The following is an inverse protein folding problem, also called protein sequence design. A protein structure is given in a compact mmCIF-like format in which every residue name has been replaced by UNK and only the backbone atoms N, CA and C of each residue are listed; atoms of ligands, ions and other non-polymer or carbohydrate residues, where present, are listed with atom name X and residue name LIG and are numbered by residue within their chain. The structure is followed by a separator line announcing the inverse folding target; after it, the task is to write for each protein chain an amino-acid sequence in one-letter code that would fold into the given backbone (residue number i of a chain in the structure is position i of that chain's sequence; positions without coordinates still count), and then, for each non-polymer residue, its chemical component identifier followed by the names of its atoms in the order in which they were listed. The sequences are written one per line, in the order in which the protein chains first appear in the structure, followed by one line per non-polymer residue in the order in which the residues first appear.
data_IF_894350042334
#
_entry.id   IF_894350042334
#
_cell.length_a   1.000
_cell.length_b   1.000
_cell.length_c   1.000
_cell.angle_alpha   90.00
_cell.angle_beta   90.00
_cell.angle_gamma   90.00
#
_symmetry.space_group_name_H-M   'P 1'
#
loop_
_entity.id
_entity.type
_entity.pdbx_description
1 polymer ?
#
# COMPACT_ATOMS: atom_id res chain seq x y z
N UNK A 1 -26.24 2.07 15.10
CA UNK A 1 -24.92 2.45 15.55
C UNK A 1 -23.78 2.02 14.01
N UNK A 2 -23.73 2.97 13.52
CA UNK A 2 -22.59 2.75 12.12
C UNK A 2 -21.47 1.88 12.87
N UNK A 3 -21.41 1.07 11.77
CA UNK A 3 -20.59 -0.06 12.01
C UNK A 3 -19.06 0.64 12.18
N UNK A 4 -18.20 0.55 13.43
CA UNK A 4 -16.81 0.99 12.88
C UNK A 4 -16.04 0.77 11.14
N UNK A 5 -16.01 1.66 10.80
CA UNK A 5 -15.04 2.01 9.77
C UNK A 5 -13.93 0.41 9.58
N UNK A 6 -13.86 -0.62 8.77
CA UNK A 6 -12.97 -1.65 9.26
C UNK A 6 -11.89 -0.94 8.71
N UNK A 7 -10.67 -1.41 9.59
CA UNK A 7 -9.16 -0.81 9.65
C UNK A 7 -8.55 -1.68 8.36
N UNK A 8 -7.62 -0.71 7.44
CA UNK A 8 -7.62 -0.82 6.20
C UNK A 8 -5.87 -1.59 6.16
N UNK A 9 -5.21 -2.76 5.52
CA UNK A 9 -4.13 -3.36 5.44
C UNK A 9 -3.95 -2.98 4.14
N UNK A 10 -2.49 -2.72 3.71
CA UNK A 10 -1.85 -2.38 2.18
C UNK A 10 -0.71 -3.36 2.30
N UNK A 11 -0.54 -4.07 1.54
CA UNK A 11 0.58 -4.41 1.53
C UNK A 11 1.36 -3.87 0.25
N UNK A 12 2.89 -3.45 0.50
CA UNK A 12 3.71 -3.08 -0.37
C UNK A 12 4.69 -4.27 -0.81
N UNK A 13 4.67 -4.19 -2.20
CA UNK A 13 5.62 -5.13 -3.03
C UNK A 13 7.34 -4.14 -2.62
N UNK A 14 7.99 -5.47 -2.57
CA UNK A 14 9.60 -5.23 -2.37
C UNK A 14 10.20 -4.35 -3.13
N UNK A 15 11.71 -3.60 -3.67
CA UNK A 15 11.91 -3.32 -4.60
C UNK A 15 12.50 -3.51 -5.83
N UNK A 16 12.57 -5.12 -5.54
CA UNK A 16 12.78 -5.43 -6.77
C UNK A 16 11.78 -6.77 -6.74
N UNK A 17 11.84 -7.59 -8.11
CA UNK A 17 10.76 -8.64 -8.46
C UNK A 17 10.86 -9.56 -7.75
N UNK A 18 9.99 -10.44 -7.65
CA UNK A 18 10.11 -11.69 -6.38
C UNK A 18 9.70 -12.86 -7.51
N UNK A 19 10.41 -13.91 -6.89
CA UNK A 19 9.15 -15.26 -7.55
C UNK A 19 7.88 -15.26 -6.85
N UNK A 20 6.85 -15.71 -8.45
CA UNK A 20 5.37 -15.99 -7.92
C UNK A 20 4.81 -14.52 -7.76
N UNK A 21 5.14 -13.32 -8.07
CA UNK A 21 5.09 -12.09 -7.12
C UNK A 21 3.18 -12.02 -7.15
N UNK A 22 3.00 -12.28 -8.71
CA UNK A 22 1.40 -11.75 -9.15
C UNK A 22 0.62 -12.95 -8.05
N UNK A 23 0.89 -14.13 -7.38
CA UNK A 23 0.43 -15.44 -6.95
C UNK A 23 0.26 -14.90 -5.80
N UNK A 24 1.34 -13.96 -5.24
CA UNK A 24 1.46 -14.20 -4.05
C UNK A 24 0.65 -12.12 -3.44
N UNK A 25 0.59 -11.26 -4.67
CA UNK A 25 0.12 -10.57 -4.77
C UNK A 25 -1.85 -10.94 -4.50
N UNK A 26 -1.82 -11.64 -5.49
CA UNK A 26 -3.83 -12.38 -5.46
C UNK A 26 -3.76 -13.24 -4.04
N UNK A 27 -2.70 -13.70 -3.59
CA UNK A 27 -2.89 -14.45 -1.92
C UNK A 27 -3.26 -13.33 -1.25
N UNK A 28 -2.84 -12.22 -0.73
CA UNK A 28 -2.98 -11.48 -0.17
C UNK A 28 -4.04 -10.55 -0.34
N UNK A 29 -4.49 -10.58 -1.22
CA UNK A 29 -6.34 -9.97 -1.58
C UNK A 29 -7.23 -11.34 -1.51
N UNK A 30 -6.93 -12.08 -1.69
CA UNK A 30 -8.30 -12.75 -1.28
C UNK A 30 -7.86 -13.63 -0.17
N UNK A 31 -6.93 -13.28 1.10
CA UNK A 31 -6.99 -13.24 2.36
C UNK A 31 -8.07 -12.26 2.74
N UNK A 32 -8.07 -11.27 2.17
CA UNK A 32 -9.01 -10.23 2.59
C UNK A 32 -8.03 -8.73 2.80
N UNK A 33 -7.14 -8.43 2.93
CA UNK A 33 -6.27 -7.16 2.68
C UNK A 33 -6.80 -6.51 1.48
N UNK A 34 -6.88 -4.77 1.99
CA UNK A 34 -7.63 -3.88 1.33
C UNK A 34 -7.04 -3.71 0.14
N UNK A 35 -5.95 -3.71 0.26
CA UNK A 35 -5.20 -3.12 -1.43
C UNK A 35 -3.87 -3.54 -1.61
N UNK A 36 -2.93 -3.90 -2.63
CA UNK A 36 -1.35 -4.17 -2.67
C UNK A 36 -0.98 -3.33 -3.68
N UNK A 37 -0.15 -2.72 -3.47
CA UNK A 37 0.37 -1.05 -3.85
C UNK A 37 1.73 -2.17 -5.21
N UNK A 38 2.10 -2.14 -6.13
CA UNK A 38 3.21 -3.21 -6.99
C UNK A 38 4.21 -1.37 -7.18
N UNK A 39 5.28 -1.81 -6.59
CA UNK A 39 6.24 -0.36 -6.45
C UNK A 39 7.57 -1.37 -6.74
N UNK A 40 8.12 -1.13 -7.58
CA UNK A 40 9.71 -1.53 -7.90
C UNK A 40 10.47 0.05 -8.75
N UNK A 41 10.89 0.37 -7.99
CA UNK A 41 11.82 1.56 -8.26
C UNK A 41 12.80 1.40 -9.21
N UNK A 42 12.75 2.13 -10.65
CA UNK A 42 13.27 1.65 -11.27
C UNK A 42 13.46 0.04 -12.13
N UNK A 43 12.61 -0.45 -12.41
CA UNK A 43 11.90 -1.34 -13.04
C UNK A 43 11.65 -0.83 -14.57
N UNK A 44 11.83 -1.32 -15.49
CA UNK A 44 11.32 -1.20 -16.80
C UNK A 44 10.04 -1.51 -16.85
N UNK A 45 9.21 -0.73 -17.96
CA UNK A 45 7.93 -1.03 -18.58
C UNK A 45 8.00 -2.56 -18.38
N UNK A 46 8.59 -3.09 -19.05
CA UNK A 46 8.66 -4.45 -20.08
C UNK A 46 8.40 -5.92 -18.35
N UNK A 47 9.48 -5.10 -17.27
CA UNK A 47 9.34 -6.31 -16.28
C UNK A 47 8.09 -6.22 -15.24
N UNK A 48 7.16 -4.62 -14.92
CA UNK A 48 6.15 -4.38 -14.48
C UNK A 48 4.98 -5.36 -15.17
N UNK A 49 4.98 -5.19 -16.43
CA UNK A 49 4.17 -5.55 -17.33
C UNK A 49 4.14 -7.10 -17.57
N UNK A 50 5.35 -8.17 -17.60
CA UNK A 50 5.68 -9.73 -17.15
C UNK A 50 4.51 -10.02 -16.03
N UNK A 51 4.58 -8.97 -14.39
CA UNK A 51 4.15 -9.34 -13.46
C UNK A 51 2.68 -8.81 -13.30
N UNK A 52 2.25 -7.96 -14.07
CA UNK A 52 0.88 -7.28 -13.95
C UNK A 52 0.13 -8.38 -15.29
N UNK A 53 0.63 -8.68 -15.98
CA UNK A 53 -0.23 -9.60 -16.60
C UNK A 53 -0.48 -11.16 -15.98
N UNK A 54 0.14 -11.37 -15.13
CA UNK A 54 0.02 -12.73 -14.72
C UNK A 54 -0.99 -12.55 -12.85
N UNK A 55 -1.15 -11.44 -12.76
CA UNK A 55 -2.42 -10.90 -11.69
C UNK A 55 -3.45 -11.36 -12.03
N UNK A 56 -4.40 -12.17 -11.36
CA UNK A 56 -5.54 -12.47 -11.95
C UNK A 56 -6.71 -11.07 -12.21
N UNK A 57 -7.37 -10.78 -12.88
CA UNK A 57 -8.27 -9.94 -13.63
C UNK A 57 -9.19 -9.55 -11.98
N UNK A 58 -9.56 -10.54 -11.12
CA UNK A 58 -10.96 -10.33 -10.00
C UNK A 58 -10.45 -9.70 -9.25
N UNK A 59 -9.04 -9.66 -9.02
CA UNK A 59 -8.18 -8.72 -8.10
C UNK A 59 -7.32 -7.48 -8.64
N UNK A 60 -7.48 -7.05 -9.24
CA UNK A 60 -6.79 -6.28 -10.40
C UNK A 60 -7.11 -4.62 -9.78
N UNK A 61 -8.67 -4.66 -9.59
CA UNK A 61 -9.25 -4.09 -9.06
C UNK A 61 -8.82 -2.95 -7.55
N UNK A 62 -7.84 -3.90 -6.34
CA UNK A 62 -7.58 -3.60 -5.78
C UNK A 62 -5.81 -3.62 -5.35
N UNK A 63 -5.31 -3.77 -7.07
CA UNK A 63 -3.89 -3.07 -7.21
C UNK A 63 -3.75 -1.83 -7.54
N UNK A 64 -2.90 -1.03 -6.24
CA UNK A 64 -2.10 0.62 -7.31
C UNK A 64 -0.72 0.40 -7.41
N UNK A 65 -0.49 1.17 -8.55
CA UNK A 65 0.88 0.97 -9.58
C UNK A 65 1.36 2.69 -8.64
N UNK A 66 2.78 2.31 -8.46
CA UNK A 66 3.13 3.86 -8.15
C UNK A 66 4.09 4.67 -9.29
N UNK A 67 4.47 3.63 -10.42
CA UNK A 67 4.81 4.23 -11.71
C UNK A 67 4.49 3.74 -12.95
N UNK A 68 4.58 3.94 -14.01
CA UNK A 68 4.31 3.41 -15.26
C UNK A 68 2.69 3.19 -15.81
N UNK A 69 2.01 4.32 -15.10
CA UNK A 69 0.55 4.45 -15.19
C UNK A 69 -0.03 4.02 -16.58
N UNK A 70 0.45 4.09 -17.67
CA UNK A 70 0.12 3.94 -18.83
C UNK A 70 -0.34 2.80 -18.77
N UNK A 71 0.60 1.10 -17.82
CA UNK A 71 0.26 -0.15 -17.93
C UNK A 71 -1.29 -0.07 -16.83
N UNK A 72 -1.29 0.86 -15.92
CA UNK A 72 -2.48 0.35 -14.98
C UNK A 72 -3.65 1.04 -15.87
N UNK A 73 -3.82 1.98 -17.00
CA UNK A 73 -4.30 1.75 -17.80
C UNK A 73 -5.06 0.73 -18.83
N UNK A 74 -3.81 0.30 -19.16
CA UNK A 74 -3.74 -1.16 -20.16
C UNK A 74 -4.44 -2.56 -19.48
N UNK A 75 -4.10 -2.72 -18.41
CA UNK A 75 -4.83 -4.07 -17.19
C UNK A 75 -5.64 -3.54 -16.70
N UNK A 76 -6.10 -2.24 -16.80
CA UNK A 76 -7.61 -2.12 -16.08
C UNK A 76 -6.69 -2.73 -13.98
N UNK A 77 -5.84 -1.75 -14.41
CA UNK A 77 -5.68 -1.90 -12.68
C UNK A 77 -6.46 -0.81 -11.76
N UNK A 78 -6.70 -1.44 -10.28
CA UNK A 78 -7.57 -0.53 -9.63
C UNK A 78 -7.27 1.28 -9.02
N UNK A 79 -5.91 1.20 -8.84
CA UNK A 79 -5.14 2.75 -8.47
C UNK A 79 -3.88 3.00 -8.91
N UNK A 80 -3.64 4.21 -8.45
CA UNK A 80 -2.65 4.84 -8.94
C UNK A 80 -2.00 5.30 -7.73
N UNK A 81 -0.71 5.61 -7.66
CA UNK A 81 -0.31 5.84 -6.16
C UNK A 81 1.02 7.23 -6.45
N UNK A 82 0.66 8.36 -6.53
CA UNK A 82 1.18 9.51 -6.55
C UNK A 82 2.47 9.66 -5.67
N UNK A 83 3.50 10.05 -6.08
CA UNK A 83 5.21 9.87 -5.46
C UNK A 83 5.69 11.37 -6.12
N UNK A 84 6.92 11.79 -6.22
CA UNK A 84 7.75 12.57 -6.40
C UNK A 84 7.98 12.49 -8.28
N UNK A 85 8.11 11.26 -8.70
CA UNK A 85 8.34 10.79 -9.72
C UNK A 85 7.35 10.81 -10.41
N UNK A 86 6.02 10.47 -10.07
CA UNK A 86 4.71 10.47 -10.62
C UNK A 86 3.43 11.31 -9.92
N UNK A 87 3.84 13.05 -9.99
CA UNK A 87 3.08 13.59 -9.08
C UNK A 87 1.63 13.97 -9.46
N UNK A 88 1.07 13.12 -10.64
CA UNK A 88 -0.21 13.17 -11.47
C UNK A 88 -0.78 12.24 -11.74
N UNK A 89 -2.14 11.67 -11.65
CA UNK A 89 -2.60 10.60 -12.11
C UNK A 89 -2.91 10.78 -13.74
N UNK A 90 -3.29 10.12 -14.30
CA UNK A 90 -3.77 10.27 -16.23
C UNK A 90 -5.03 10.67 -16.13
N UNK A 91 -4.83 11.36 -17.00
CA UNK A 91 -6.18 12.40 -17.57
C UNK A 91 -7.34 11.32 -17.49
N UNK A 92 -8.51 12.06 -16.98
CA UNK A 92 -9.37 11.38 -17.13
C UNK A 92 -9.09 9.83 -16.46
N UNK A 93 -8.75 9.53 -15.49
CA UNK A 93 -8.86 8.44 -14.15
C UNK A 93 -9.54 8.49 -13.73
N UNK A 94 -10.78 7.11 -13.86
CA UNK A 94 -12.11 7.26 -12.69
C UNK A 94 -11.70 6.43 -11.73
N UNK A 95 -10.16 6.22 -11.11
CA UNK A 95 -10.51 5.01 -10.14
C UNK A 95 -9.08 5.32 -8.96
N UNK A 96 -9.14 4.78 -7.80
CA UNK A 96 -8.40 5.24 -6.53
C UNK A 96 -7.32 6.15 -6.96
N UNK A 97 -6.97 7.06 -6.43
CA UNK A 97 -6.08 7.87 -6.62
C UNK A 97 -5.32 8.16 -4.98
N UNK A 98 -3.97 8.22 -4.75
CA UNK A 98 -3.46 7.65 -3.41
C UNK A 98 -2.11 8.79 -3.67
N UNK A 99 -1.72 9.06 -2.23
CA UNK A 99 -0.25 9.92 -2.43
C UNK A 99 0.80 9.72 -1.08
N UNK A 100 2.03 9.40 -1.46
CA UNK A 100 3.17 9.33 -0.71
C UNK A 100 3.06 10.86 0.10
N UNK A 101 2.76 10.74 1.40
CA UNK A 101 3.16 12.29 2.56
C UNK A 101 3.70 12.00 3.32
N UNK A 102 4.81 12.88 4.07
CA UNK A 102 5.82 12.89 5.19
C UNK A 102 5.15 14.01 5.86
N UNK A 103 4.73 14.87 5.98
CA UNK A 103 4.23 15.56 7.07
C UNK A 103 2.79 15.73 7.02
N UNK A 104 2.58 16.16 8.23
CA UNK A 104 0.85 16.72 7.63
C UNK A 104 0.39 17.72 7.31
N UNK A 105 1.40 19.26 6.83
CA UNK A 105 1.00 19.61 5.79
C UNK A 105 1.04 19.16 4.20
N UNK A 106 1.90 18.26 3.86
CA UNK A 106 1.45 17.94 2.76
C UNK A 106 0.15 17.22 2.69
N UNK A 107 -0.32 16.23 3.67
CA UNK A 107 -1.07 15.71 3.89
C UNK A 107 -2.50 16.33 3.46
N UNK A 108 -2.59 17.27 4.49
CA UNK A 108 -3.09 18.80 3.89
C UNK A 108 -3.84 19.18 2.41
N UNK A 109 -2.55 18.93 2.30
CA UNK A 109 -2.64 19.59 0.51
C UNK A 109 -3.10 18.21 -0.17
N UNK A 110 -3.85 17.26 0.24
CA UNK A 110 -4.26 15.78 -0.72
C UNK A 110 -5.88 15.47 -0.30
N UNK A 111 -6.17 16.96 0.35
CA UNK A 111 -7.98 16.77 0.52
C UNK A 111 -8.44 16.35 -0.95
N UNK A 112 -9.16 15.58 -1.01
CA UNK A 112 -10.11 15.15 -2.71
C UNK A 112 -9.19 13.60 -2.91
N UNK A 113 -8.02 13.17 -2.47
CA UNK A 113 -7.68 12.24 -2.81
C UNK A 113 -8.30 11.00 -2.14
N UNK A 114 -8.37 10.18 -2.33
CA UNK A 114 -9.26 8.93 -1.58
C UNK A 114 -8.56 8.05 -0.62
N UNK A 115 -6.70 8.08 -0.29
CA UNK A 115 -6.18 7.80 0.63
C UNK A 115 -4.88 8.79 0.45
N UNK A 116 -4.07 8.82 1.33
CA UNK A 116 -2.35 9.11 1.77
C UNK A 116 -2.08 8.53 2.78
N UNK A 117 -0.36 7.63 1.90
CA UNK A 117 -0.14 7.30 3.36
C UNK A 117 1.14 8.06 3.62
N UNK A 118 1.24 7.97 5.43
CA UNK A 118 2.18 8.94 6.18
C UNK A 118 3.27 8.22 6.80
N UNK A 119 4.31 8.65 6.14
CA UNK A 119 5.62 8.03 6.97
C UNK A 119 6.64 8.66 7.11
N UNK A 120 7.67 8.56 8.07
CA UNK A 120 7.17 7.31 8.31
C UNK A 120 6.91 7.32 10.16
N UNK A 121 6.25 6.48 10.27
CA UNK A 121 5.03 6.20 11.59
C UNK A 121 6.07 5.56 12.84
N UNK A 122 7.20 4.61 12.52
CA UNK A 122 8.11 4.13 13.76
C UNK A 122 9.55 3.91 12.72
N UNK A 123 10.02 3.81 13.41
CA UNK A 123 11.20 3.13 13.13
C UNK A 123 11.43 2.45 12.35
N UNK A 124 12.93 2.51 11.13
CA UNK A 124 12.41 1.86 9.96
C UNK A 124 13.16 0.18 10.27
N UNK A 125 12.48 -0.96 10.18
CA UNK A 125 13.08 -2.29 10.14
C UNK A 125 14.00 -2.41 9.30
N UNK A 126 13.94 -2.05 7.99
CA UNK A 126 14.89 -2.52 7.16
C UNK A 126 16.04 -1.28 6.71
N UNK A 127 15.74 0.04 7.29
CA UNK A 127 17.26 1.24 7.21
C UNK A 127 17.01 1.78 8.51
N UNK A 128 18.10 1.44 9.15
CA UNK A 128 18.78 2.03 10.54
C UNK A 128 19.12 3.27 10.46
N UNK A 129 18.73 3.85 11.58
CA UNK A 129 18.80 5.59 11.43
C UNK A 129 17.64 6.32 10.89
N UNK A 130 16.63 5.54 10.09
CA UNK A 130 15.56 6.03 9.79
C UNK A 130 14.66 6.53 10.87
N UNK A 131 14.38 6.73 11.88
CA UNK A 131 13.24 7.44 12.63
C UNK A 131 11.98 7.56 12.43
N UNK A 132 10.82 7.34 13.30
CA UNK A 132 9.75 7.13 13.27
C UNK A 132 9.56 8.93 13.68
N UNK A 133 8.23 9.37 13.33
CA UNK A 133 7.96 10.59 13.65
C UNK A 133 6.81 10.93 14.10
N UNK A 134 6.54 11.38 15.56
CA UNK A 134 4.81 12.15 15.62
C UNK A 134 4.53 12.97 15.02
N UNK A 135 3.17 12.39 14.45
CA UNK A 135 2.49 13.16 13.53
C UNK A 135 1.68 14.59 14.15
N UNK A 136 1.42 14.12 15.78
CA UNK A 136 0.32 14.48 16.23
C UNK A 136 -1.00 14.53 15.81
N UNK A 137 -1.99 15.26 15.44
CA UNK A 137 -3.00 15.48 14.88
C UNK A 137 -3.28 15.06 13.64
N UNK A 138 -3.83 13.82 12.85
CA UNK A 138 -4.08 13.93 12.18
C UNK A 138 -4.98 14.76 11.10
N UNK A 139 -4.73 14.91 9.71
CA UNK A 139 -5.88 15.60 9.09
C UNK A 139 -7.13 14.82 9.20
N UNK A 140 -8.19 16.04 8.73
CA UNK A 140 -9.49 15.53 8.71
C UNK A 140 -9.59 15.92 6.79
N UNK A 141 -10.84 14.83 6.70
CA UNK A 141 -11.04 14.87 5.18
C UNK A 141 -10.33 14.03 3.80
N UNK A 142 -9.32 13.34 4.47
CA UNK A 142 -8.57 12.23 3.73
C UNK A 142 -8.31 11.12 4.83
N UNK A 143 -8.09 9.77 4.18
CA UNK A 143 -8.22 8.42 4.41
C UNK A 143 -6.73 8.61 4.91
N UNK A 144 -6.19 8.58 6.24
CA UNK A 144 -4.70 8.27 6.63
C UNK A 144 -4.19 7.18 6.52
N UNK A 145 -3.30 6.60 5.92
CA UNK A 145 -2.55 5.39 6.49
C UNK A 145 -1.27 5.50 7.06
N UNK A 146 -0.81 4.86 7.74
CA UNK A 146 0.24 4.85 8.49
C UNK A 146 1.22 3.98 7.71
N UNK A 147 2.93 4.27 7.44
CA UNK A 147 3.68 3.33 6.86
C UNK A 147 5.42 3.95 7.52
N UNK A 148 5.86 2.86 7.75
CA UNK A 148 7.22 2.69 7.76
C UNK A 148 7.61 2.02 9.32
N UNK A 149 8.18 1.51 9.43
CA UNK A 149 8.16 0.05 10.60
C UNK A 149 6.80 -0.29 10.92
N UNK A 150 6.09 -0.54 10.04
CA UNK A 150 4.84 -0.95 10.51
C UNK A 150 5.00 -2.58 10.30
N UNK A 151 4.36 -3.28 11.83
CA UNK A 151 4.61 -5.13 11.66
C UNK A 151 2.83 -5.00 12.03
N UNK A 152 2.62 -6.19 11.58
CA UNK A 152 1.16 -6.76 12.40
C UNK A 152 1.14 -6.42 13.78
N UNK A 153 1.96 -6.28 14.78
CA UNK A 153 1.72 -5.80 16.30
C UNK A 153 1.59 -4.39 16.09
N UNK A 154 2.44 -4.21 15.59
CA UNK A 154 2.66 -2.10 15.40
C UNK A 154 0.74 -1.68 14.88
N UNK A 155 0.33 -2.45 13.65
CA UNK A 155 -0.77 -2.03 13.19
C UNK A 155 -1.91 -2.07 13.95
N UNK A 156 -1.79 -2.87 15.25
CA UNK A 156 -3.25 -2.01 16.58
C UNK A 156 -2.51 -0.74 17.14
N UNK A 157 -1.37 -0.40 17.35
CA UNK A 157 -1.26 1.05 17.82
C UNK A 157 -1.37 2.25 16.76
N UNK A 158 -1.47 1.92 15.70
CA UNK A 158 -1.86 2.98 14.77
C UNK A 158 -3.16 2.94 14.59
N UNK A 159 -4.19 2.02 14.69
CA UNK A 159 -6.10 1.99 14.89
C UNK A 159 -5.98 3.08 16.39
N UNK A 160 -5.42 2.63 17.13
CA UNK A 160 -5.41 3.76 18.67
C UNK A 160 -4.98 5.03 18.06
N UNK A 161 -4.03 5.38 17.18
CA UNK A 161 -3.63 6.68 17.20
C UNK A 161 -4.75 7.46 16.10
N UNK A 162 -6.02 6.87 15.14
CA UNK A 162 -6.62 7.33 14.72
C UNK A 162 -6.22 7.32 13.18
N UNK A 163 -5.19 6.02 12.76
CA UNK A 163 -5.04 5.86 11.60
C UNK A 163 -6.07 5.16 10.81
N UNK A 164 -6.60 4.96 9.90
CA UNK A 164 -7.45 4.51 9.06
C UNK A 164 -6.95 3.11 8.36
N UNK A 165 -5.83 2.87 8.67
CA UNK A 165 -5.23 1.75 8.34
C UNK A 165 -3.95 1.87 8.59
N UNK A 166 -3.31 0.32 7.97
CA UNK A 166 -1.65 0.31 7.76
C UNK A 166 -1.21 -0.17 6.45
N UNK A 167 0.29 0.23 6.28
CA UNK A 167 1.03 -0.87 5.10
C UNK A 167 2.32 -0.90 5.70
N UNK A 168 2.49 -1.62 4.92
CA UNK A 168 3.46 -2.94 5.29
C UNK A 168 4.39 -3.27 3.98
N UNK A 169 5.94 -3.07 4.31
CA UNK A 169 6.86 -3.67 3.41
C UNK A 169 7.66 -4.81 3.92
N UNK A 170 8.47 -4.21 4.83
CA UNK A 170 9.47 -5.14 5.67
C UNK A 170 9.23 -5.89 6.44
N UNK A 171 7.85 -5.66 6.84
CA UNK A 171 7.50 -7.20 7.92
C UNK A 171 6.71 -8.09 6.58
N UNK A 172 6.58 -8.02 5.47
CA UNK A 172 5.88 -8.64 4.65
C UNK A 172 7.02 -10.18 3.97
N UNK A 173 6.81 -11.25 4.08
CA UNK A 173 7.46 -12.39 3.31
C UNK A 173 8.03 -12.46 2.48
N UNK A 174 8.17 -11.81 1.73
CA UNK A 174 7.91 -11.67 0.14
C UNK A 174 8.97 -12.74 -0.67
N UNK A 175 9.98 -13.00 0.13
CA UNK A 175 10.79 -14.22 -0.40
C UNK A 175 10.38 -15.69 0.18
N UNK A 176 8.92 -15.89 0.46
CA UNK A 176 8.41 -17.21 1.31
C UNK A 176 7.36 -17.80 0.11
N UNK A 177 6.65 -18.84 0.38
CA UNK A 177 6.04 -19.53 -0.44
C UNK A 177 4.65 -18.69 -0.48
N UNK A 178 3.48 -18.74 -1.59
CA UNK A 178 2.45 -18.66 -1.84
C UNK A 178 1.68 -18.56 -0.41
N UNK A 179 1.82 -20.18 0.17
CA UNK A 179 0.79 -20.61 1.19
C UNK A 179 1.53 -19.66 2.40
N UNK A 180 2.71 -19.76 2.29
CA UNK A 180 3.11 -18.97 3.89
C UNK A 180 2.58 -17.06 3.92
N UNK A 181 2.87 -16.67 2.54
CA UNK A 181 2.39 -15.13 2.24
C UNK A 181 0.65 -15.52 2.80
N UNK A 182 -0.21 -16.54 2.26
CA UNK A 182 -1.21 -16.56 2.76
C UNK A 182 -1.53 -16.72 4.43
N UNK A 183 -1.13 -17.63 5.42
CA UNK A 183 -1.16 -18.07 6.42
C UNK A 183 -0.39 -16.02 7.29
N UNK A 184 0.53 -15.56 6.67
CA UNK A 184 0.63 -14.88 7.03
C UNK A 184 -0.27 -13.42 7.20
N UNK A 185 -0.94 -13.36 5.61
CA UNK A 185 -1.67 -12.35 5.65
C UNK A 185 -3.33 -12.63 6.51
N UNK A 186 -3.92 -13.64 6.70
CA UNK A 186 -4.66 -14.61 7.42
C UNK A 186 -4.77 -14.14 8.86
N UNK A 187 -3.14 -14.52 9.20
CA UNK A 187 -2.80 -14.07 10.53
C UNK A 187 -2.54 -12.51 11.12
N UNK A 188 -2.20 -11.49 10.38
CA UNK A 188 -2.33 -10.56 9.89
C UNK A 188 -3.35 -9.61 10.10
N UNK A 189 -4.84 -10.29 9.73
CA UNK A 189 -5.82 -9.62 9.78
C UNK A 189 -6.71 -9.96 11.41
N UNK A 190 -6.40 -11.23 12.05
CA UNK A 190 -6.79 -11.59 13.02
C UNK A 190 -6.26 -10.96 14.35
N UNK A 191 -4.97 -10.17 13.98
CA UNK A 191 -4.66 -9.06 14.90
C UNK A 191 -4.85 -7.79 14.99
N UNK A 192 -5.48 -7.19 13.62
CA UNK A 192 -5.45 -6.25 13.65
C UNK A 192 -7.52 -5.23 13.56
#
# INVERSE_FOLDING_TARGET
MEAEPLFRLIAITPPAPVADEAAKIAALLDAGWWRVHLRHPGADDATLEEIISRIPAGVRGRVSMHDSFWLAVKYGIGGVHLNRRTPAAPEGWPRTVSRSCHTVGEALMCAGLDYITLSPVFDSISKPGYAGVEFGALPSGVTVIGLGGVTPERAAQLKALGFAGAAMLGAIPWQATVSEITGFATKTLEIC
#
